data_IF_139113109994
#
_entry.id   IF_139113109994
#
_cell.length_a   1.000
_cell.length_b   1.000
_cell.length_c   1.000
_cell.angle_alpha   90.00
_cell.angle_beta   90.00
_cell.angle_gamma   90.00
#
_symmetry.space_group_name_H-M   'P 1'
#
loop_
_entity.id
_entity.type
_entity.pdbx_description
1 polymer ?
#
# COMPACT_ATOMS: atom_id res chain seq x y z
N UNK A 1 43.20 29.36 3.12
CA UNK A 1 42.78 28.31 2.29
C UNK A 1 41.15 28.97 2.14
N UNK A 2 40.77 29.15 1.05
CA UNK A 2 39.23 29.51 0.67
C UNK A 2 38.89 27.73 0.30
N UNK A 3 37.70 27.60 1.18
CA UNK A 3 37.27 26.51 0.84
C UNK A 3 36.18 26.89 -0.41
N UNK A 4 36.50 26.34 -1.09
CA UNK A 4 35.31 26.48 -2.38
C UNK A 4 34.25 25.70 -2.35
N UNK A 5 33.36 26.06 -1.24
CA UNK A 5 31.43 25.80 -1.62
C UNK A 5 31.28 25.84 -3.42
N UNK A 6 31.38 24.46 -3.95
CA UNK A 6 30.72 24.22 -4.81
C UNK A 6 29.33 23.99 -4.70
N UNK A 7 28.81 25.07 -4.91
CA UNK A 7 27.17 24.67 -5.44
C UNK A 7 27.25 23.90 -6.21
N UNK A 8 26.10 22.93 -6.50
CA UNK A 8 25.71 22.18 -7.08
C UNK A 8 24.78 22.64 -7.91
N UNK A 9 24.85 22.31 -9.58
CA UNK A 9 24.24 22.38 -10.56
C UNK A 9 22.67 22.04 -10.54
N UNK A 10 21.61 22.80 -10.75
CA UNK A 10 20.26 21.99 -10.99
C UNK A 10 19.93 21.05 -11.34
N UNK A 11 20.62 20.47 -12.46
CA UNK A 11 20.68 19.00 -13.42
C UNK A 11 21.34 17.76 -11.80
N UNK A 12 22.48 18.84 -11.01
CA UNK A 12 22.89 17.39 -10.31
C UNK A 12 21.79 17.48 -9.27
N UNK A 13 21.40 19.03 -8.46
CA UNK A 13 20.23 18.47 -7.37
C UNK A 13 19.38 17.53 -7.76
N UNK A 14 18.94 17.43 -8.94
CA UNK A 14 17.31 16.59 -9.32
C UNK A 14 18.36 15.34 -9.44
N UNK A 15 19.55 14.96 -9.92
CA UNK A 15 19.21 13.10 -9.99
C UNK A 15 19.79 12.64 -8.79
N UNK A 16 19.98 13.95 -7.74
CA UNK A 16 20.23 13.59 -5.95
C UNK A 16 18.85 13.29 -5.72
N UNK A 17 17.58 13.76 -5.65
CA UNK A 17 16.36 13.19 -5.55
C UNK A 17 15.90 12.37 -6.14
N UNK A 18 16.36 12.03 -7.56
CA UNK A 18 15.72 11.12 -8.72
C UNK A 18 16.49 9.56 -8.16
N UNK A 19 17.35 9.67 -7.12
CA UNK A 19 17.69 8.76 -6.84
C UNK A 19 16.66 7.70 -5.85
N UNK A 20 15.89 8.70 -5.12
CA UNK A 20 14.77 8.12 -4.61
C UNK A 20 13.85 6.66 -5.37
N UNK A 21 13.65 7.09 -7.16
CA UNK A 21 13.26 5.75 -7.68
C UNK A 21 13.82 4.67 -7.38
N UNK A 22 15.33 4.61 -7.12
CA UNK A 22 15.94 3.56 -6.81
C UNK A 22 15.17 2.75 -5.59
N UNK A 23 14.28 3.11 -4.64
CA UNK A 23 13.55 2.81 -3.61
C UNK A 23 12.54 1.76 -4.27
N UNK A 24 12.26 1.97 -5.47
CA UNK A 24 11.06 1.57 -6.34
C UNK A 24 9.16 2.05 -5.55
N UNK A 25 9.26 1.11 -4.68
CA UNK A 25 7.81 1.39 -3.78
C UNK A 25 8.26 1.46 -2.05
N UNK A 26 8.34 2.92 -1.60
CA UNK A 26 8.26 3.40 -0.41
C UNK A 26 6.92 2.55 0.67
N UNK A 27 7.20 1.29 1.28
CA UNK A 27 6.06 1.08 2.32
C UNK A 27 6.17 1.47 3.32
N UNK A 28 5.21 2.79 4.12
CA UNK A 28 5.53 3.68 5.32
C UNK A 28 4.74 3.47 5.87
N UNK A 29 3.44 2.50 5.69
CA UNK A 29 2.47 2.20 6.89
C UNK A 29 2.19 0.33 6.69
N UNK A 30 1.89 -0.69 7.82
CA UNK A 30 1.67 -1.82 7.97
C UNK A 30 0.64 -2.03 9.24
N UNK A 31 -0.72 -2.68 8.74
CA UNK A 31 -1.73 -2.52 9.18
C UNK A 31 -1.78 -4.61 9.29
N UNK A 32 -2.06 -4.74 10.24
CA UNK A 32 -2.84 -5.96 10.98
C UNK A 32 -4.34 -5.83 10.56
N UNK A 33 -5.22 -6.67 10.06
CA UNK A 33 -6.47 -6.94 9.94
C UNK A 33 -7.02 -8.20 10.10
N UNK A 34 -8.09 -8.42 11.40
CA UNK A 34 -8.37 -9.41 11.61
C UNK A 34 -10.08 -9.38 10.88
N UNK A 35 -10.55 -10.11 10.44
CA UNK A 35 -12.22 -10.03 9.45
C UNK A 35 -12.51 -11.72 9.70
N UNK A 36 -13.86 -11.58 10.44
CA UNK A 36 -14.64 -13.18 10.52
C UNK A 36 -15.87 -12.68 9.10
N UNK A 37 -15.51 -14.33 8.25
CA UNK A 37 -15.96 -14.08 6.89
C UNK A 37 -16.84 -15.22 7.48
N UNK A 38 -18.65 -14.98 7.32
CA UNK A 38 -19.14 -15.71 7.30
C UNK A 38 -19.96 -16.68 5.95
N UNK A 39 -19.95 -17.58 5.65
CA UNK A 39 -19.60 -18.59 4.42
C UNK A 39 -20.85 -18.51 4.02
N UNK A 40 -22.01 -17.91 4.45
CA UNK A 40 -23.48 -18.05 4.66
C UNK A 40 -24.27 -16.83 4.07
N UNK A 41 -23.31 -15.56 3.55
CA UNK A 41 -24.01 -14.25 3.07
C UNK A 41 -24.22 -14.72 1.21
N UNK A 42 -25.84 -15.19 1.41
CA UNK A 42 -26.61 -15.85 0.41
C UNK A 42 -26.30 -15.23 -1.42
N UNK A 43 -25.43 -14.07 -1.32
CA UNK A 43 -24.56 -14.00 -2.46
C UNK A 43 -23.22 -14.44 -2.70
N UNK A 44 -22.79 -15.52 -2.37
CA UNK A 44 -21.88 -16.48 -2.83
C UNK A 44 -22.32 -17.17 -3.47
N UNK A 45 -21.66 -17.35 -4.88
CA UNK A 45 -22.45 -18.29 -6.09
C UNK A 45 -21.82 -19.53 -5.48
N UNK A 46 -21.19 -19.96 -4.63
CA UNK A 46 -20.84 -21.26 -3.89
C UNK A 46 -21.15 -21.59 -2.85
N UNK A 47 -22.17 -22.51 -3.33
CA UNK A 47 -22.74 -23.41 -2.36
C UNK A 47 -22.12 -24.14 -1.84
N UNK A 48 -21.67 -24.17 -0.02
CA UNK A 48 -21.15 -25.37 0.95
C UNK A 48 -21.97 -26.00 1.13
N UNK A 49 -23.13 -26.02 0.82
CA UNK A 49 -24.18 -27.01 1.05
C UNK A 49 -24.60 -26.15 2.35
N UNK A 50 -25.54 -27.34 3.33
CA UNK A 50 -26.50 -26.58 4.35
C UNK A 50 -25.61 -26.18 5.16
N UNK A 51 -24.34 -25.58 5.11
CA UNK A 51 -23.21 -25.42 6.25
C UNK A 51 -23.14 -24.22 6.68
N UNK A 52 -22.98 -23.76 7.70
CA UNK A 52 -22.69 -22.58 8.64
C UNK A 52 -21.33 -22.52 8.69
N UNK A 53 -20.39 -21.53 8.11
CA UNK A 53 -18.99 -21.94 8.54
C UNK A 53 -18.86 -20.18 9.08
N UNK A 54 -18.38 -19.89 10.14
CA UNK A 54 -17.13 -18.56 10.53
C UNK A 54 -16.41 -18.79 10.69
N UNK A 55 -15.37 -18.30 9.97
CA UNK A 55 -13.89 -18.08 9.56
C UNK A 55 -13.32 -16.78 9.80
N UNK A 56 -12.17 -16.71 10.75
CA UNK A 56 -11.68 -15.78 11.15
C UNK A 56 -10.13 -15.69 10.34
N UNK A 57 -9.87 -14.65 9.62
CA UNK A 57 -8.67 -14.51 8.55
C UNK A 57 -7.69 -13.26 9.07
N UNK A 58 -6.97 -13.30 9.24
CA UNK A 58 -5.99 -12.62 9.16
C UNK A 58 -4.91 -11.81 8.46
N UNK A 59 -5.11 -10.94 8.06
CA UNK A 59 -4.58 -9.99 6.89
C UNK A 59 -3.42 -9.13 7.16
N UNK A 60 -2.40 -9.15 6.19
CA UNK A 60 -1.00 -8.33 6.54
C UNK A 60 -1.28 -7.41 5.54
N UNK A 61 -1.12 -5.82 6.04
CA UNK A 61 -1.55 -5.07 4.15
C UNK A 61 -0.27 -3.81 4.56
N UNK A 62 -0.01 -3.67 3.61
CA UNK A 62 0.90 -2.54 3.26
C UNK A 62 1.00 -1.65 2.35
N UNK A 63 0.74 -0.85 2.75
CA UNK A 63 0.75 0.96 2.15
C UNK A 63 1.61 1.69 1.82
N UNK A 64 2.01 2.55 0.81
CA UNK A 64 2.91 3.64 0.28
C UNK A 64 3.08 4.12 -0.91
N UNK A 65 3.73 4.76 -1.02
CA UNK A 65 4.06 5.49 -2.50
C UNK A 65 4.83 4.83 -3.86
N UNK A 66 4.40 4.52 -4.42
CA UNK A 66 5.23 4.11 -6.01
C UNK A 66 6.00 5.39 -6.38
N UNK A 67 7.65 5.55 -5.95
CA UNK A 67 8.73 6.08 -6.71
C UNK A 67 9.19 5.92 -8.12
N UNK A 68 8.90 4.76 -8.75
CA UNK A 68 9.63 4.09 -9.96
C UNK A 68 8.60 5.51 -11.11
N UNK A 69 7.97 5.86 -11.03
CA UNK A 69 7.42 7.09 -11.99
C UNK A 69 7.83 8.66 -11.70
N UNK A 70 8.82 8.43 -10.60
CA UNK A 70 9.48 9.98 -10.22
C UNK A 70 10.09 10.73 -11.20
N UNK A 71 9.79 11.48 -11.88
CA UNK A 71 10.90 12.06 -12.80
C UNK A 71 11.46 13.31 -12.53
N UNK A 72 12.22 14.08 -13.53
CA UNK A 72 12.18 15.77 -13.51
C UNK A 72 11.43 17.09 -13.34
N UNK A 73 10.45 16.48 -14.03
CA UNK A 73 9.05 17.51 -14.30
C UNK A 73 8.37 17.31 -13.07
N UNK A 74 8.66 16.34 -11.73
CA UNK A 74 8.05 16.76 -10.53
C UNK A 74 8.82 16.63 -9.51
N UNK A 75 9.89 17.41 -9.76
CA UNK A 75 10.80 18.22 -9.09
C UNK A 75 10.95 19.90 -9.11
N UNK A 76 10.61 20.30 -8.66
CA UNK A 76 10.95 22.22 -8.59
C UNK A 76 11.89 22.67 -7.86
N UNK A 77 12.73 23.09 -7.98
CA UNK A 77 13.86 23.65 -6.56
C UNK A 77 14.28 24.99 -7.20
N UNK A 78 14.21 25.82 -5.91
CA UNK A 78 14.24 27.42 -6.09
C UNK A 78 15.15 27.65 -5.24
N UNK A 79 16.43 27.73 -5.06
CA UNK A 79 17.38 27.66 -4.20
C UNK A 79 17.75 26.54 -3.40
N UNK A 80 17.45 27.41 -1.66
CA UNK A 80 17.23 26.19 -0.83
C UNK A 80 15.70 25.49 -0.73
N UNK A 81 14.61 25.74 -1.21
CA UNK A 81 13.29 25.54 -1.67
C UNK A 81 13.07 24.54 -2.51
N UNK A 82 12.60 23.14 -2.26
CA UNK A 82 12.18 22.19 -2.92
C UNK A 82 10.68 22.16 -3.04
N UNK A 83 10.01 21.70 -4.04
CA UNK A 83 9.03 21.12 -3.88
C UNK A 83 8.50 20.06 -5.07
N UNK A 84 8.18 19.03 -4.30
CA UNK A 84 8.32 17.53 -4.69
C UNK A 84 6.79 17.21 -5.09
N UNK A 85 6.48 16.90 -6.40
CA UNK A 85 5.06 16.10 -6.60
C UNK A 85 5.16 14.54 -6.30
N UNK A 86 4.30 14.11 -5.84
CA UNK A 86 4.52 12.12 -5.64
C UNK A 86 3.12 11.89 -5.86
N UNK A 87 2.93 10.86 -6.56
CA UNK A 87 1.98 10.12 -6.87
C UNK A 87 0.80 9.66 -5.42
N UNK A 88 -0.63 9.76 -5.31
CA UNK A 88 -1.09 9.19 -4.19
C UNK A 88 -0.71 7.60 -3.42
N UNK A 89 -0.77 7.72 -1.96
CA UNK A 89 -0.36 6.02 -1.42
C UNK A 89 -1.55 5.09 -2.19
N UNK A 90 -0.64 4.30 -2.42
CA UNK A 90 -2.01 2.77 -2.40
C UNK A 90 -1.30 1.84 -1.74
N UNK A 91 -1.70 0.36 -1.96
CA UNK A 91 -1.88 -0.52 -1.16
C UNK A 91 -0.54 -1.04 -2.13
N UNK A 92 0.41 -1.57 -1.63
CA UNK A 92 1.68 -2.04 -1.86
C UNK A 92 1.58 -3.79 -2.11
N UNK A 93 1.34 -4.14 -1.13
CA UNK A 93 0.75 -5.47 -1.29
C UNK A 93 -0.47 -6.03 0.41
N UNK A 94 -0.91 -6.91 0.01
CA UNK A 94 -1.89 -7.17 0.96
C UNK A 94 -1.88 -9.37 1.19
N UNK A 95 -1.66 -9.55 2.21
CA UNK A 95 -1.03 -10.83 2.49
C UNK A 95 -1.62 -11.65 3.68
N UNK A 96 -2.35 -12.59 3.15
CA UNK A 96 -3.16 -13.53 4.58
C UNK A 96 -2.37 -14.94 4.50
N UNK A 97 -1.49 -15.12 5.14
CA UNK A 97 -0.58 -16.20 5.90
C UNK A 97 -1.93 -17.41 5.80
N UNK A 98 -1.42 -18.44 5.39
CA UNK A 98 -2.57 -19.99 5.45
C UNK A 98 -2.81 -19.86 6.82
N UNK A 99 -1.99 -19.67 7.60
CA UNK A 99 -1.97 -20.57 9.21
C UNK A 99 -2.67 -19.34 9.75
N UNK A 100 -3.07 -18.22 9.42
CA UNK A 100 -3.94 -16.84 9.48
C UNK A 100 -5.47 -17.36 9.33
N UNK A 101 -5.70 -18.39 8.88
CA UNK A 101 -7.17 -18.85 8.50
C UNK A 101 -7.62 -20.03 9.33
N UNK A 102 -8.37 -19.22 10.53
CA UNK A 102 -8.80 -20.53 11.63
C UNK A 102 -10.64 -20.60 10.96
N UNK A 103 -11.60 -21.72 11.30
CA UNK A 103 -12.31 -22.01 11.34
C UNK A 103 -12.79 -21.70 12.57
N UNK A 104 -13.74 -20.61 13.05
CA UNK A 104 -14.49 -20.52 14.20
C UNK A 104 -15.55 -21.08 14.75
N UNK A 105 -16.31 -21.40 14.07
CA UNK A 105 -17.31 -22.04 14.44
C UNK A 105 -18.13 -23.25 13.14
N UNK A 106 -18.34 -24.19 13.23
CA UNK A 106 -18.66 -25.09 11.92
C UNK A 106 -20.17 -25.87 12.66
N UNK A 107 -21.14 -25.27 11.86
CA UNK A 107 -22.38 -26.15 12.32
C UNK A 107 -22.45 -27.32 11.34
N UNK A 108 -22.16 -28.46 11.09
CA UNK A 108 -22.46 -29.87 10.50
C UNK A 108 -22.54 -31.13 11.73
N UNK A 109 -23.76 -31.78 11.01
CA UNK A 109 -23.81 -33.10 11.68
C UNK A 109 -22.33 -34.15 11.38
N UNK A 110 -22.11 -34.76 11.65
CA UNK A 110 -21.23 -36.01 12.69
C UNK A 110 -20.24 -36.11 11.20
N UNK A 111 -19.26 -36.41 10.88
CA UNK A 111 -18.46 -36.44 10.13
C UNK A 111 -18.07 -36.46 8.54
N UNK A 112 -17.39 -34.94 8.39
CA UNK A 112 -16.75 -34.79 6.94
C UNK A 112 -15.43 -34.03 7.18
N UNK A 113 -14.55 -34.56 6.15
CA UNK A 113 -13.26 -34.31 5.19
C UNK A 113 -12.84 -32.54 5.62
N UNK A 114 -11.40 -32.59 6.14
CA UNK A 114 -10.88 -31.17 5.61
C UNK A 114 -11.51 -30.42 4.26
N UNK A 115 -11.74 -28.88 4.32
CA UNK A 115 -11.54 -28.35 2.83
C UNK A 115 -10.95 -29.11 2.02
N UNK A 116 -11.45 -28.93 0.70
CA UNK A 116 -10.60 -29.19 -0.33
C UNK A 116 -10.05 -28.30 -1.05
N UNK A 117 -8.98 -28.63 -1.52
CA UNK A 117 -8.18 -26.96 -2.52
C UNK A 117 -9.05 -26.03 -3.05
N UNK A 118 -10.29 -26.30 -3.68
CA UNK A 118 -11.23 -25.16 -4.56
C UNK A 118 -11.73 -24.92 -3.32
N UNK A 119 -12.23 -25.46 -2.67
CA UNK A 119 -12.69 -24.54 -0.94
C UNK A 119 -11.97 -23.87 -0.28
N UNK A 120 -10.74 -23.99 -0.37
CA UNK A 120 -9.33 -23.36 0.44
C UNK A 120 -9.15 -22.20 -0.05
N UNK A 121 -9.29 -21.98 -1.51
CA UNK A 121 -8.97 -21.55 -2.57
C UNK A 121 -10.06 -19.71 -2.36
N UNK A 122 -11.28 -20.55 -2.40
CA UNK A 122 -12.96 -19.62 -2.38
C UNK A 122 -12.43 -18.79 -1.37
N UNK A 123 -12.19 -19.81 0.30
CA UNK A 123 -12.37 -18.65 0.73
C UNK A 123 -11.40 -17.67 1.36
N UNK A 124 -9.84 -17.88 0.39
CA UNK A 124 -8.46 -17.16 0.54
C UNK A 124 -9.51 -16.01 -0.25
N UNK A 125 -9.85 -15.87 -1.60
CA UNK A 125 -10.32 -14.76 -2.01
C UNK A 125 -11.47 -13.74 -1.65
N UNK A 126 -12.73 -14.83 -0.97
CA UNK A 126 -13.46 -13.93 -0.18
C UNK A 126 -13.08 -13.39 1.08
N UNK A 127 -11.76 -13.93 1.61
CA UNK A 127 -11.26 -13.06 2.73
C UNK A 127 -10.71 -11.68 2.45
N UNK A 128 -9.64 -12.12 1.19
CA UNK A 128 -8.97 -10.82 0.73
C UNK A 128 -9.83 -9.39 0.28
N UNK A 129 -10.88 -10.39 -0.44
CA UNK A 129 -12.23 -8.97 -0.69
C UNK A 129 -12.46 -8.48 0.33
N UNK A 130 -12.69 -8.79 1.18
CA UNK A 130 -13.79 -8.71 2.75
C UNK A 130 -12.53 -7.43 3.61
N UNK A 131 -10.83 -7.56 3.52
CA UNK A 131 -9.97 -7.25 4.08
C UNK A 131 -9.90 -5.88 2.59
N UNK A 132 -9.91 -6.20 1.59
CA UNK A 132 -9.78 -5.00 0.60
C UNK A 132 -10.89 -3.94 1.10
N UNK A 133 -11.96 -4.34 1.14
CA UNK A 133 -13.11 -3.04 1.17
C UNK A 133 -13.22 -2.41 2.83
N UNK A 134 -12.33 -3.10 3.23
CA UNK A 134 -12.44 -2.15 5.12
C UNK A 134 -11.04 -1.61 5.15
N UNK A 135 -10.16 -1.89 3.67
CA UNK A 135 -8.69 -0.92 3.94
C UNK A 135 -8.80 0.51 3.73
N UNK A 136 -9.74 0.79 2.76
CA UNK A 136 -10.22 2.30 2.43
C UNK A 136 -11.16 3.17 3.59
N UNK A 137 -11.44 2.79 4.81
CA UNK A 137 -11.91 2.94 6.13
C UNK A 137 -11.21 2.92 7.18
N UNK A 138 -10.31 1.88 7.00
CA UNK A 138 -8.84 2.17 7.91
C UNK A 138 -8.17 3.23 8.46
N UNK A 139 -8.09 3.95 7.11
CA UNK A 139 -7.23 5.26 7.09
C UNK A 139 -5.71 5.32 6.53
N UNK A 140 -5.38 3.89 6.55
CA UNK A 140 -4.16 3.14 5.76
C UNK A 140 -3.13 3.77 4.93
N UNK A 141 -4.11 4.35 3.71
CA UNK A 141 -3.52 5.12 3.09
C UNK A 141 -3.01 6.74 3.27
N UNK A 142 -4.05 7.55 4.10
CA UNK A 142 -3.41 8.65 4.79
C UNK A 142 -2.65 8.41 5.41
N UNK A 143 -2.17 7.26 6.45
CA UNK A 143 -0.80 7.47 7.05
C UNK A 143 0.03 7.06 6.62
N UNK A 144 0.39 6.02 5.54
CA UNK A 144 1.01 6.18 4.49
C UNK A 144 1.46 7.07 4.11
N UNK A 145 0.89 8.00 3.59
CA UNK A 145 0.97 9.48 2.76
C UNK A 145 1.77 10.04 3.81
N UNK A 146 1.05 10.46 5.04
CA UNK A 146 1.51 11.10 6.37
C UNK A 146 3.07 10.43 6.81
N UNK A 147 3.35 9.72 6.68
CA UNK A 147 4.59 8.92 7.08
C UNK A 147 5.91 8.88 5.43
N UNK A 148 5.32 8.59 4.54
CA UNK A 148 6.16 8.97 3.27
C UNK A 148 6.34 10.51 3.19
N UNK A 149 5.82 11.44 3.63
CA UNK A 149 5.99 13.03 3.56
C UNK A 149 7.14 13.34 4.57
N UNK A 150 7.07 12.55 5.88
CA UNK A 150 7.70 12.64 7.05
C UNK A 150 9.25 12.25 6.61
N UNK A 151 9.15 11.13 6.02
CA UNK A 151 10.18 10.29 5.40
C UNK A 151 11.39 11.15 4.47
N UNK A 152 10.18 11.61 3.29
CA UNK A 152 11.16 12.12 2.14
C UNK A 152 11.41 13.39 2.47
N UNK A 153 10.82 14.48 3.41
CA UNK A 153 10.66 15.66 3.78
C UNK A 153 12.45 15.99 4.96
N UNK A 154 12.36 14.34 5.27
CA UNK A 154 13.79 14.22 6.51
C UNK A 154 15.30 14.10 5.40
N UNK A 155 14.99 13.10 4.47
CA UNK A 155 15.62 13.11 3.34
C UNK A 155 15.78 14.08 2.14
N UNK A 156 15.36 15.15 2.38
CA UNK A 156 15.63 15.95 1.31
C UNK A 156 15.95 17.42 2.47
N UNK A 157 15.55 17.54 3.47
CA UNK A 157 16.43 18.07 4.64
C UNK A 157 18.16 17.84 4.71
N UNK A 158 18.30 16.62 4.79
CA UNK A 158 19.63 15.88 4.76
C UNK A 158 20.30 16.74 3.71
N UNK A 159 19.90 16.68 2.68
CA UNK A 159 20.54 17.36 1.11
C UNK A 159 20.84 18.31 1.55
N UNK A 160 20.44 19.40 2.35
CA UNK A 160 20.93 20.77 2.36
C UNK A 160 19.58 21.75 2.10
N UNK A 161 18.41 21.24 1.55
CA UNK A 161 17.07 22.20 1.76
C UNK A 161 16.67 22.65 2.64
N UNK A 162 16.21 24.06 3.02
CA UNK A 162 15.65 24.78 3.64
C UNK A 162 13.99 24.38 4.06
N UNK A 163 13.56 24.59 3.33
CA UNK A 163 11.49 24.66 2.93
C UNK A 163 11.60 23.61 2.00
N UNK A 164 10.69 22.61 2.15
CA UNK A 164 10.72 21.18 1.58
C UNK A 164 8.75 21.55 1.60
N UNK A 165 8.43 20.69 0.17
CA UNK A 165 7.31 21.41 0.32
C UNK A 165 6.26 19.79 -0.50
N UNK A 166 5.75 19.36 -0.15
CA UNK A 166 5.45 17.68 -0.88
C UNK A 166 3.53 17.42 -1.35
N UNK A 167 3.78 17.60 -2.23
CA UNK A 167 2.36 17.39 -2.97
C UNK A 167 1.92 15.98 -3.38
N UNK A 168 0.81 15.83 -2.92
CA UNK A 168 0.23 14.52 -3.61
C UNK A 168 -0.78 14.45 -4.38
N UNK A 169 -0.16 14.42 -5.94
CA UNK A 169 -1.28 14.44 -6.96
C UNK A 169 -1.72 13.13 -7.94
N UNK A 170 -3.15 12.78 -7.94
CA UNK A 170 -3.24 11.69 -8.82
C UNK A 170 -2.36 11.44 -10.02
N UNK A 171 -1.96 10.48 -10.43
CA UNK A 171 -1.49 10.43 -11.87
C UNK A 171 -2.48 11.14 -13.10
N UNK A 172 -2.07 11.58 -13.86
CA UNK A 172 -2.67 12.10 -15.05
C UNK A 172 -3.83 10.64 -15.69
N UNK A 173 -5.12 10.62 -15.71
CA UNK A 173 -5.58 9.92 -16.38
C UNK A 173 -5.27 9.96 -17.42
N UNK A 174 -4.74 8.47 -18.26
CA UNK A 174 -4.26 7.76 -19.81
C UNK A 174 -5.74 7.80 -20.22
N UNK A 175 -6.11 8.78 -20.85
CA UNK A 175 -6.77 8.20 -21.68
C UNK A 175 -6.69 7.49 -23.12
N UNK A 176 -6.96 6.12 -22.71
CA UNK A 176 -6.91 4.86 -23.65
C UNK A 176 -7.61 5.44 -24.48
N UNK A 177 -7.17 6.01 -25.51
CA UNK A 177 -7.54 5.91 -26.76
C UNK A 177 -8.02 4.70 -27.60
N UNK A 178 -8.91 4.75 -28.08
CA UNK A 178 -9.79 3.01 -28.05
C UNK A 178 -8.68 3.00 -29.39
#
# INVERSE_FOLDING_TARGET
>A
NLSSCSTKSLPEQKQEILALREMNELATAEYTVTKIVKADDGKTWFKFGERKILISCTGIIKAGIDLSSLKEENISINDKNVTLYLPLAKIITLNIPAENIKVEHQETGFWRDQFNNEEQNNIMVQAEQQIRKVTDSLGILQSAQSNAQSFISGFLKRLGYKTVNIEFKAPPKTNKLG
#
